data_IF_213696917729
#
_entry.id   IF_213696917729
#
_cell.length_a   1.000
_cell.length_b   1.000
_cell.length_c   1.000
_cell.angle_alpha   90.00
_cell.angle_beta   90.00
_cell.angle_gamma   90.00
#
_symmetry.space_group_name_H-M   'P 1'
#
loop_
_entity.id
_entity.type
_entity.pdbx_description
1 polymer ?
#
# COMPACT_ATOMS: atom_id res chain seq x y z
N UNK A 1 -50.91 34.91 -7.52
CA UNK A 1 -49.50 35.91 -7.29
C UNK A 1 -49.11 35.33 -5.84
N UNK A 2 -48.29 34.21 -5.39
CA UNK A 2 -47.99 33.82 -4.38
C UNK A 2 -46.87 34.66 -3.27
N UNK A 3 -46.86 35.44 -2.28
CA UNK A 3 -46.41 36.17 -1.99
C UNK A 3 -44.70 35.47 -1.40
N UNK A 4 -43.47 36.20 -1.26
CA UNK A 4 -42.37 35.87 -0.93
C UNK A 4 -42.22 35.22 0.38
N UNK A 5 -43.12 35.80 1.42
CA UNK A 5 -43.27 35.16 2.33
C UNK A 5 -43.51 33.73 2.85
N UNK A 6 -43.87 33.51 1.38
CA UNK A 6 -44.40 31.78 1.65
C UNK A 6 -43.51 30.83 1.62
N UNK A 7 -42.82 31.16 0.24
CA UNK A 7 -41.22 30.89 0.10
C UNK A 7 -40.52 30.25 1.89
N UNK A 8 -40.16 31.22 1.79
CA UNK A 8 -39.42 31.24 2.96
C UNK A 8 -39.84 30.53 4.32
N UNK A 9 -41.01 30.29 4.89
CA UNK A 9 -41.77 29.56 5.49
C UNK A 9 -41.51 27.64 5.48
N UNK A 10 -41.21 27.60 3.90
CA UNK A 10 -41.87 25.66 3.29
C UNK A 10 -40.14 26.02 3.44
N UNK A 11 -38.97 26.68 3.36
CA UNK A 11 -37.83 26.13 2.82
C UNK A 11 -37.26 25.44 4.86
N UNK A 12 -37.91 25.77 5.92
CA UNK A 12 -37.51 25.83 7.26
C UNK A 12 -38.38 24.38 7.57
N UNK A 13 -39.76 24.24 6.44
CA UNK A 13 -39.85 22.43 6.42
C UNK A 13 -39.82 21.49 6.05
N UNK A 14 -38.48 21.44 5.42
CA UNK A 14 -37.84 20.87 4.53
C UNK A 14 -36.90 20.04 5.49
N UNK A 15 -36.37 18.49 5.47
CA UNK A 15 -35.61 17.97 6.71
C UNK A 15 -34.27 18.22 6.27
N UNK A 16 -33.14 18.46 7.29
CA UNK A 16 -31.86 18.78 6.45
C UNK A 16 -31.41 18.21 5.12
N UNK A 17 -31.05 18.96 4.74
CA UNK A 17 -30.40 18.06 3.14
C UNK A 17 -29.04 17.84 3.79
N UNK A 18 -29.49 15.84 3.97
CA UNK A 18 -28.85 15.43 4.51
C UNK A 18 -27.07 15.04 3.03
N UNK A 19 -26.35 15.52 3.08
CA UNK A 19 -25.41 14.78 2.03
C UNK A 19 -25.15 13.63 2.06
N UNK A 20 -25.33 13.01 0.74
CA UNK A 20 -25.55 11.82 0.73
C UNK A 20 -23.70 11.34 0.30
N UNK A 21 -23.30 10.27 1.15
CA UNK A 21 -21.76 9.76 1.03
C UNK A 21 -21.61 9.45 -0.38
N UNK A 22 -20.17 10.45 -0.72
CA UNK A 22 -19.74 9.69 -1.76
C UNK A 22 -18.79 9.40 -2.01
N UNK A 23 -18.09 8.58 -3.34
CA UNK A 23 -16.73 8.07 -3.37
C UNK A 23 -15.12 8.47 -2.80
N UNK A 24 -15.45 10.30 -2.92
CA UNK A 24 -14.38 11.31 -2.26
C UNK A 24 -14.54 11.42 -0.90
N UNK A 25 -15.63 10.95 0.10
CA UNK A 25 -15.70 11.05 1.25
C UNK A 25 -15.15 10.46 1.98
N UNK A 26 -14.45 9.04 1.09
CA UNK A 26 -13.81 8.00 1.97
C UNK A 26 -12.70 8.60 2.92
N UNK A 27 -11.55 9.60 2.15
CA UNK A 27 -10.60 9.96 3.20
C UNK A 27 -11.08 10.70 4.00
N UNK A 28 -12.16 11.56 4.08
CA UNK A 28 -12.51 12.02 5.06
C UNK A 28 -12.67 11.55 6.60
N UNK A 29 -13.47 10.20 6.15
CA UNK A 29 -14.83 9.27 7.20
C UNK A 29 -12.66 8.90 7.73
N UNK A 30 -11.65 8.09 7.24
CA UNK A 30 -10.60 7.68 7.19
C UNK A 30 -10.15 8.16 8.04
N UNK A 31 -9.71 9.37 8.03
CA UNK A 31 -9.44 10.44 9.08
C UNK A 31 -9.57 10.67 9.94
N UNK A 32 -11.08 11.18 9.80
CA UNK A 32 -11.84 11.73 11.17
C UNK A 32 -12.58 10.65 11.87
N UNK A 33 -12.57 9.82 11.70
CA UNK A 33 -13.61 8.88 12.30
C UNK A 33 -13.08 8.01 12.47
N UNK A 34 -12.06 7.06 11.46
CA UNK A 34 -11.43 5.97 11.90
C UNK A 34 -9.69 5.90 12.57
N UNK A 35 -9.31 7.07 12.63
CA UNK A 35 -7.73 7.61 12.78
C UNK A 35 -7.09 6.94 11.98
N UNK A 36 -7.73 6.55 10.65
CA UNK A 36 -6.13 6.12 9.67
C UNK A 36 -6.01 7.48 9.01
N UNK A 37 -4.61 8.01 9.86
CA UNK A 37 -4.57 9.48 8.67
C UNK A 37 -3.55 8.95 7.74
N UNK A 38 -2.75 8.04 7.50
CA UNK A 38 -1.94 7.73 6.31
C UNK A 38 -2.66 7.06 5.38
N UNK A 39 -4.18 6.10 5.87
CA UNK A 39 -4.38 5.59 4.38
C UNK A 39 -5.17 6.28 3.29
N UNK A 40 -5.99 8.02 4.89
CA UNK A 40 -6.68 9.17 4.21
C UNK A 40 -5.67 9.58 3.06
N UNK A 41 -4.34 9.57 3.40
CA UNK A 41 -3.41 10.70 2.75
C UNK A 41 -2.96 9.77 1.38
N UNK A 42 -3.06 8.55 1.39
CA UNK A 42 -2.79 7.65 0.13
C UNK A 42 -4.20 8.04 -1.09
N UNK A 43 -5.40 8.02 -0.46
CA UNK A 43 -6.43 7.47 -0.84
C UNK A 43 -6.47 8.89 -1.77
N UNK A 44 -6.22 10.60 -0.59
CA UNK A 44 -6.07 11.71 -1.38
C UNK A 44 -5.47 11.56 -2.21
N UNK A 45 -3.86 11.66 -2.23
CA UNK A 45 -3.09 11.36 -3.21
C UNK A 45 -3.50 10.61 -4.51
N UNK A 46 -4.16 9.61 -4.63
CA UNK A 46 -4.95 8.71 -5.37
C UNK A 46 -6.00 9.88 -6.15
N UNK A 47 -7.53 10.40 -6.09
CA UNK A 47 -7.94 11.46 -5.98
C UNK A 47 -7.39 12.70 -6.76
N UNK A 48 -6.35 13.14 -5.92
CA UNK A 48 -6.06 14.25 -6.62
C UNK A 48 -4.66 14.03 -8.10
N UNK A 49 -4.48 12.79 -7.96
CA UNK A 49 -3.90 12.19 -9.19
C UNK A 49 -4.18 12.30 -10.53
N UNK A 50 -3.61 12.46 -11.56
CA UNK A 50 -3.97 12.70 -12.96
C UNK A 50 -4.16 11.24 -13.44
N UNK A 51 -5.48 11.69 -14.05
CA UNK A 51 -6.34 9.94 -14.91
C UNK A 51 -4.77 8.67 -15.25
N UNK A 52 -4.46 7.81 -14.34
CA UNK A 52 -3.60 7.27 -14.44
C UNK A 52 -4.03 5.83 -14.20
N UNK A 53 -4.09 4.50 -14.92
CA UNK A 53 -4.51 2.96 -14.67
C UNK A 53 -3.16 2.30 -15.01
N UNK A 54 -1.91 1.75 -13.84
CA UNK A 54 -1.36 0.94 -13.83
C UNK A 54 -1.23 -0.31 -14.45
N UNK A 55 -0.41 -0.37 -15.38
CA UNK A 55 -0.36 -1.64 -16.03
C UNK A 55 0.18 -2.79 -15.20
N UNK A 56 0.06 -3.91 -15.47
CA UNK A 56 1.03 -5.22 -14.22
C UNK A 56 1.93 -5.20 -14.44
N UNK A 57 2.68 -4.37 -15.94
CA UNK A 57 4.14 -4.92 -16.23
C UNK A 57 5.08 -3.56 -15.10
N UNK A 58 4.04 -2.58 -14.41
CA UNK A 58 5.31 -1.86 -13.69
C UNK A 58 4.19 -2.23 -12.29
N UNK A 59 2.82 -2.60 -11.86
CA UNK A 59 3.20 -3.60 -11.18
C UNK A 59 4.03 -4.73 -10.43
N UNK A 60 4.51 -5.74 -11.10
CA UNK A 60 5.68 -5.81 -11.02
C UNK A 60 7.05 -5.98 -11.24
N UNK A 61 7.12 -4.12 -11.80
CA UNK A 61 8.68 -3.67 -11.85
C UNK A 61 9.51 -4.15 -12.77
N UNK A 62 8.82 -4.96 -13.93
CA UNK A 62 9.45 -5.26 -14.59
C UNK A 62 9.93 -4.60 -16.07
N UNK A 63 10.57 -4.47 -17.05
CA UNK A 63 10.87 -4.14 -18.29
C UNK A 63 11.45 -2.66 -17.80
N UNK A 64 10.95 -1.69 -18.54
CA UNK A 64 11.51 -0.38 -18.33
C UNK A 64 10.53 0.15 -16.83
N UNK A 65 9.68 -0.66 -16.39
CA UNK A 65 8.78 0.16 -14.95
C UNK A 65 9.96 -0.60 -13.46
N UNK A 66 11.44 -0.82 -13.82
CA UNK A 66 12.02 -0.22 -12.66
C UNK A 66 11.80 0.48 -11.44
N UNK A 67 11.87 0.65 -10.32
CA UNK A 67 11.62 1.75 -9.31
C UNK A 67 12.49 2.72 -9.34
N UNK A 68 13.54 2.44 -9.76
CA UNK A 68 14.87 3.36 -9.68
C UNK A 68 14.66 4.68 -11.09
N UNK A 69 13.73 4.01 -11.99
CA UNK A 69 13.46 4.96 -13.20
C UNK A 69 12.43 5.60 -13.70
N UNK A 70 11.45 5.41 -12.16
CA UNK A 70 9.66 5.73 -12.47
C UNK A 70 10.05 7.43 -11.93
N UNK A 71 9.19 7.92 -12.39
CA UNK A 71 9.06 9.12 -12.22
C UNK A 71 7.81 9.06 -10.73
N UNK A 72 8.63 10.26 -10.31
CA UNK A 72 7.48 10.87 -8.72
C UNK A 72 6.24 10.86 -8.95
N UNK A 73 5.25 10.86 -9.92
CA UNK A 73 4.11 10.60 -10.56
C UNK A 73 3.61 9.70 -9.93
N UNK A 74 4.12 8.43 -10.35
CA UNK A 74 4.05 7.26 -10.14
C UNK A 74 4.58 6.47 -9.05
N UNK A 75 5.25 7.39 -8.28
CA UNK A 75 6.08 6.65 -6.77
C UNK A 75 5.67 7.75 -5.41
N UNK A 76 5.20 6.94 -4.61
CA UNK A 76 5.35 7.49 -3.14
C UNK A 76 5.78 6.55 -2.73
N UNK A 77 7.15 7.39 -1.72
CA UNK A 77 8.32 7.28 -1.08
C UNK A 77 7.93 8.26 0.47
N UNK A 78 7.10 8.28 0.69
CA UNK A 78 6.90 9.58 1.98
C UNK A 78 5.66 9.23 2.67
N UNK A 79 4.71 8.68 2.08
CA UNK A 79 2.93 8.68 3.01
C UNK A 79 3.49 7.23 3.91
N UNK A 80 4.60 6.56 3.46
CA UNK A 80 4.61 5.52 4.32
C UNK A 80 5.63 5.36 5.17
N UNK A 81 6.40 5.16 6.45
CA UNK A 81 7.11 4.84 6.84
C UNK A 81 7.55 3.85 7.34
N UNK A 82 8.75 3.02 7.60
CA UNK A 82 8.77 2.04 8.30
C UNK A 82 8.39 2.33 10.08
N UNK A 83 8.41 3.13 10.19
CA UNK A 83 8.58 3.50 11.86
C UNK A 83 7.17 3.87 12.40
N UNK A 84 6.23 4.02 11.24
CA UNK A 84 4.76 4.22 11.50
C UNK A 84 4.21 2.37 10.54
N UNK A 85 5.01 2.13 10.01
CA UNK A 85 4.18 0.71 9.91
C UNK A 85 4.95 -0.86 11.24
N UNK A 86 5.95 -0.26 11.83
CA UNK A 86 6.34 -0.77 12.66
C UNK A 86 5.48 -1.01 14.20
N UNK A 87 4.29 0.10 14.08
CA UNK A 87 4.06 0.10 15.24
C UNK A 87 2.83 -0.70 14.86
N UNK A 88 2.55 -1.90 13.83
CA UNK A 88 1.69 -3.04 13.51
C UNK A 88 2.32 -4.11 13.83
N UNK A 89 1.10 -5.04 14.69
CA UNK A 89 2.20 -6.27 14.97
C UNK A 89 2.41 -7.06 14.51
N UNK A 90 1.31 -6.92 13.10
CA UNK A 90 1.71 -7.80 11.79
C UNK A 90 3.39 -7.68 11.02
N UNK A 91 3.25 -6.49 11.01
CA UNK A 91 4.59 -6.05 10.53
C UNK A 91 5.84 -6.22 11.39
N UNK A 92 5.78 -6.04 12.42
CA UNK A 92 7.11 -6.75 13.33
C UNK A 92 7.08 -8.02 13.26
N UNK A 93 6.02 -9.01 13.12
CA UNK A 93 6.05 -10.17 12.79
C UNK A 93 6.43 -10.97 11.77
N UNK A 94 6.04 -10.02 10.35
CA UNK A 94 6.72 -10.22 9.05
C UNK A 94 8.46 -9.91 9.05
N UNK A 95 8.64 -8.79 9.87
CA UNK A 95 10.00 -8.66 9.48
C UNK A 95 10.87 -9.22 10.44
N UNK A 96 10.12 -10.32 12.05
CA UNK A 96 11.59 -10.78 12.46
C UNK A 96 11.44 -12.28 12.04
N UNK A 97 10.27 -12.49 11.00
CA UNK A 97 10.87 -13.72 9.98
C UNK A 97 11.10 -13.65 8.85
N UNK A 98 11.30 -12.77 8.05
CA UNK A 98 12.18 -12.11 7.37
C UNK A 98 13.82 -11.80 7.79
N UNK A 99 13.81 -11.35 8.88
CA UNK A 99 15.41 -11.52 9.39
C UNK A 99 15.64 -13.03 9.69
N UNK A 100 14.75 -13.89 10.05
CA UNK A 100 15.11 -15.24 10.70
C UNK A 100 15.57 -15.61 8.85
N UNK A 101 14.75 -15.73 7.98
CA UNK A 101 14.77 -15.95 7.05
C UNK A 101 15.65 -15.86 5.33
N UNK A 102 16.15 -14.00 5.57
CA UNK A 102 16.57 -13.36 4.52
C UNK A 102 17.41 -14.08 3.47
N UNK A 103 18.23 -15.20 4.19
CA UNK A 103 19.58 -16.01 3.66
C UNK A 103 18.85 -17.78 3.16
N UNK A 104 17.81 -17.50 2.41
CA UNK A 104 16.94 -18.72 2.16
C UNK A 104 17.83 -19.17 0.64
N UNK A 105 17.46 -20.32 0.22
CA UNK A 105 18.26 -20.73 -0.91
C UNK A 105 17.85 -19.45 -1.90
N UNK A 106 16.91 -18.88 -2.73
CA UNK A 106 15.85 -18.24 -3.10
C UNK A 106 16.69 -16.88 -3.08
N UNK A 107 16.77 -16.25 -1.98
CA UNK A 107 18.07 -15.34 -0.93
C UNK A 107 19.15 -15.06 -1.79
N UNK A 108 19.87 -16.19 -1.29
CA UNK A 108 21.29 -16.86 -1.78
C UNK A 108 21.82 -16.56 -3.18
N UNK A 109 20.45 -17.25 -4.00
CA UNK A 109 20.76 -16.96 -5.09
C UNK A 109 20.48 -15.42 -6.07
N UNK A 110 19.59 -14.73 -5.29
CA UNK A 110 19.51 -13.62 -5.91
C UNK A 110 20.60 -12.75 -5.63
N UNK A 111 21.24 -13.04 -4.28
CA UNK A 111 22.54 -12.17 -4.01
C UNK A 111 23.68 -12.63 -4.51
N UNK A 112 23.93 -13.42 -5.17
CA UNK A 112 25.05 -14.40 -5.90
C UNK A 112 24.64 -13.34 -7.03
N UNK A 113 23.61 -13.19 -8.14
CA UNK A 113 23.41 -12.62 -8.63
C UNK A 113 23.54 -11.21 -9.12
N UNK A 114 23.18 -10.08 -8.22
CA UNK A 114 23.50 -9.28 -7.50
C UNK A 114 25.49 -8.96 -7.62
N UNK A 115 26.04 -9.76 -6.51
CA UNK A 115 27.64 -9.93 -6.89
C UNK A 115 28.16 -10.03 -7.72
N UNK A 116 27.83 -10.94 -8.69
CA UNK A 116 28.00 -11.33 -10.28
C UNK A 116 28.32 -10.31 -10.98
N UNK A 117 27.30 -9.31 -11.01
CA UNK A 117 26.75 -8.25 -11.42
C UNK A 117 27.99 -7.08 -11.26
N UNK A 118 27.93 -6.90 -10.19
CA UNK A 118 28.90 -5.77 -9.42
C UNK A 118 30.22 -5.86 -9.67
N UNK A 119 30.46 -7.40 -9.53
CA UNK A 119 32.21 -7.69 -9.84
C UNK A 119 32.50 -7.91 -10.97
N UNK A 120 32.02 -7.99 -11.83
CA UNK A 120 32.15 -7.26 -13.73
C UNK A 120 32.56 -6.36 -13.48
N UNK A 121 32.41 -5.07 -12.63
CA UNK A 121 32.78 -3.39 -12.73
C UNK A 121 33.71 -3.31 -11.95
N UNK A 122 33.78 -4.40 -10.97
CA UNK A 122 34.46 -3.40 -9.59
C UNK A 122 35.63 -4.37 -9.96
N UNK A 123 36.72 -4.03 -9.78
CA UNK A 123 38.35 -4.01 -9.63
C UNK A 123 39.31 -4.59 -8.39
N UNK A 124 38.27 -3.88 -7.15
CA UNK A 124 39.38 -4.14 -5.75
C UNK A 124 39.38 -5.45 -5.56
N UNK A 125 39.89 -6.02 -4.79
CA UNK A 125 39.87 -7.19 -3.74
C UNK A 125 39.14 -7.37 -2.58
N UNK A 126 38.45 -6.04 -1.99
CA UNK A 126 37.65 -6.01 -1.05
C UNK A 126 36.85 -4.82 -1.19
N UNK A 127 35.78 -4.95 -1.14
CA UNK A 127 34.74 -3.71 -1.23
C UNK A 127 33.66 -3.94 -0.62
N UNK A 128 32.55 -2.67 -0.16
CA UNK A 128 31.48 -2.93 0.30
C UNK A 128 30.72 -2.89 -0.43
N UNK A 129 29.75 -4.13 -0.48
CA UNK A 129 28.56 -4.66 -1.32
C UNK A 129 27.27 -3.99 -0.35
N UNK A 130 26.16 -3.52 -1.02
CA UNK A 130 25.09 -3.10 -0.79
C UNK A 130 25.62 -1.73 -0.19
N UNK A 131 24.67 -0.34 0.07
CA UNK A 131 24.58 0.84 0.57
C UNK A 131 23.17 1.32 0.70
N UNK A 132 22.85 0.45 2.15
CA UNK A 132 21.53 0.88 2.89
C UNK A 132 21.38 2.34 3.38
N UNK A 133 22.05 3.19 2.95
CA UNK A 133 21.48 4.43 3.30
C UNK A 133 21.09 5.12 1.86
N UNK A 134 20.74 4.25 1.04
CA UNK A 134 20.13 4.78 -0.19
C UNK A 134 18.64 4.40 -0.41
N UNK A 135 17.83 5.40 -0.68
CA UNK A 135 16.48 4.99 -1.04
C UNK A 135 15.78 3.55 -1.22
N UNK A 136 15.03 3.18 -1.06
CA UNK A 136 14.38 2.14 -1.12
C UNK A 136 14.14 1.15 -2.84
N UNK A 137 13.66 2.66 -3.54
CA UNK A 137 13.65 2.16 -5.12
C UNK A 137 15.23 2.11 -5.57
N UNK A 138 16.70 2.02 -5.21
CA UNK A 138 17.77 1.39 -5.63
C UNK A 138 17.80 0.28 -4.97
N UNK A 139 17.50 0.33 -3.67
CA UNK A 139 18.08 -1.45 -2.95
C UNK A 139 17.54 -1.72 -3.40
N UNK A 140 16.04 -2.28 -4.19
CA UNK A 140 15.04 -3.04 -4.45
C UNK A 140 15.97 -3.62 -6.07
N UNK A 141 16.85 -3.23 -6.96
CA UNK A 141 17.65 -3.20 -7.37
C UNK A 141 19.28 -3.53 -7.59
N UNK A 142 19.51 -2.93 -6.70
CA UNK A 142 21.24 -3.07 -6.74
C UNK A 142 21.13 -4.49 -5.65
N UNK A 143 20.57 -4.81 -4.34
CA UNK A 143 20.88 -5.34 -3.39
C UNK A 143 19.70 -5.81 -2.18
N UNK A 144 18.89 -5.68 -3.05
CA UNK A 144 17.20 -6.90 -1.88
C UNK A 144 17.61 -7.78 -3.00
N UNK A 145 17.52 -9.17 -1.56
CA UNK A 145 17.56 -10.65 -1.73
C UNK A 145 16.51 -11.63 -1.72
N UNK A 146 15.55 -11.05 -0.45
CA UNK A 146 14.44 -11.73 -0.25
C UNK A 146 13.49 -10.54 0.38
N UNK A 147 12.08 -11.25 -0.08
CA UNK A 147 11.31 -10.61 1.03
C UNK A 147 9.90 -11.59 1.47
N UNK A 148 8.89 -11.11 1.98
CA UNK A 148 7.41 -11.86 2.58
C UNK A 148 6.71 -11.20 2.22
N UNK A 149 5.42 -11.53 1.93
CA UNK A 149 3.80 -10.84 1.49
C UNK A 149 3.50 -10.75 3.19
N UNK A 150 2.56 -9.26 3.50
CA UNK A 150 2.04 -9.47 4.41
C UNK A 150 0.70 -9.03 4.44
N UNK A 151 -0.41 -8.93 5.58
CA UNK A 151 -1.80 -8.52 5.07
C UNK A 151 -2.88 -9.69 4.45
N UNK A 152 -4.04 -9.72 5.05
CA UNK A 152 -4.78 -10.90 4.67
C UNK A 152 -6.43 -9.55 5.07
N UNK A 153 -7.11 -10.80 4.84
CA UNK A 153 -8.87 -10.12 4.31
C UNK A 153 -9.24 -10.27 6.06
N UNK A 154 -8.48 -11.13 6.83
CA UNK A 154 -8.80 -11.30 8.22
C UNK A 154 -8.10 -11.01 9.48
N UNK A 155 -7.35 -9.08 8.79
CA UNK A 155 -6.71 -8.89 9.96
C UNK A 155 -7.42 -7.68 10.63
N UNK A 156 -7.07 -6.53 11.60
CA UNK A 156 -7.83 -5.70 11.47
C UNK A 156 -8.34 -4.64 10.81
N UNK A 157 -9.20 -4.05 10.49
CA UNK A 157 -9.65 -2.98 9.93
C UNK A 157 -9.11 -1.55 10.92
N UNK A 158 -7.88 -1.45 10.57
CA UNK A 158 -6.86 -0.42 11.09
C UNK A 158 -6.13 0.18 10.12
N UNK A 159 -5.47 1.44 10.11
CA UNK A 159 -5.01 2.43 9.21
C UNK A 159 -4.09 2.01 8.12
N UNK A 160 -3.55 0.48 8.80
CA UNK A 160 -2.51 0.08 7.70
C UNK A 160 -2.91 -0.90 6.90
N UNK A 161 -4.57 -1.62 7.27
CA UNK A 161 -5.00 -1.97 6.36
C UNK A 161 -6.00 -1.26 5.13
N UNK A 162 -6.06 0.03 5.65
CA UNK A 162 -6.42 1.09 5.18
C UNK A 162 -5.87 1.54 3.88
N UNK A 163 -4.40 1.67 4.30
CA UNK A 163 -3.37 2.59 3.45
C UNK A 163 -3.12 1.10 2.63
N UNK A 164 -2.46 0.03 2.93
CA UNK A 164 -1.71 -1.13 2.49
C UNK A 164 -2.39 -2.47 1.90
N UNK A 165 -3.30 -2.85 2.46
CA UNK A 165 -3.96 -4.09 2.18
C UNK A 165 -3.09 -5.27 2.55
N UNK A 166 -2.77 -5.85 1.29
CA UNK A 166 -1.90 -7.43 1.43
C UNK A 166 -0.35 -6.15 0.69
N UNK A 167 0.45 -5.82 1.25
CA UNK A 167 1.82 -5.27 1.17
C UNK A 167 3.04 -6.43 1.13
N UNK A 168 4.06 -6.10 0.15
CA UNK A 168 5.32 -6.47 0.25
C UNK A 168 6.38 -6.29 1.23
N UNK A 169 7.13 -7.26 2.13
CA UNK A 169 8.38 -6.47 2.92
C UNK A 169 8.99 -7.31 2.22
N UNK A 170 10.35 -6.48 1.89
CA UNK A 170 11.44 -6.98 1.41
C UNK A 170 12.58 -6.27 2.40
N UNK A 171 13.99 -7.28 1.76
CA UNK A 171 14.95 -7.43 2.60
C UNK A 171 16.26 -6.94 1.95
N UNK A 172 17.01 -6.10 2.04
CA UNK A 172 18.15 -5.78 1.23
C UNK A 172 19.09 -6.10 2.55
N UNK A 173 20.62 -6.29 1.55
CA UNK A 173 21.63 -7.03 2.56
C UNK A 173 22.87 -5.89 2.13
N UNK A 174 23.90 -5.67 3.62
CA UNK A 174 25.08 -4.76 3.42
C UNK A 174 25.92 -6.02 3.95
N UNK A 175 27.27 -6.00 3.26
CA UNK A 175 28.62 -6.56 3.52
C UNK A 175 29.97 -6.35 3.04
N UNK A 176 30.95 -7.28 3.37
CA UNK A 176 32.18 -6.49 3.03
C UNK A 176 32.44 -7.72 2.07
N UNK A 177 32.95 -8.05 0.79
CA UNK A 177 32.71 -8.78 -0.35
C UNK A 177 34.53 -8.96 0.03
N UNK A 178 35.11 -10.26 -0.62
CA UNK A 178 36.53 -10.10 -0.23
C UNK A 178 36.50 -11.19 -1.62
N UNK A 179 37.67 -10.76 -2.60
CA UNK A 179 37.94 -12.15 -4.12
C UNK A 179 38.93 -12.74 -3.44
N UNK A 180 38.37 -14.30 -3.16
CA UNK A 180 39.24 -15.10 -2.78
C UNK A 180 39.89 -16.42 -4.01
N UNK A 181 39.82 -15.78 -5.27
CA UNK A 181 40.60 -16.75 -6.63
C UNK A 181 39.79 -16.06 -7.80
N UNK A 182 39.92 -16.66 -9.17
CA UNK A 182 39.33 -16.48 -10.19
C UNK A 182 37.72 -16.86 -9.98
N UNK A 183 37.27 -16.09 -9.99
CA UNK A 183 35.46 -16.17 -10.03
C UNK A 183 34.64 -16.66 -8.87
N UNK A 184 35.78 -16.60 -8.04
CA UNK A 184 35.38 -17.33 -6.28
C UNK A 184 35.13 -15.61 -5.44
N UNK A 185 33.90 -15.48 -4.91
CA UNK A 185 33.61 -14.40 -3.48
C UNK A 185 33.24 -15.12 -2.54
N UNK A 186 34.03 -14.34 -1.43
CA UNK A 186 33.28 -14.47 -0.51
C UNK A 186 32.60 -13.08 0.21
N UNK A 187 31.59 -12.97 1.23
CA UNK A 187 30.53 -11.22 1.57
C UNK A 187 30.37 -11.88 2.80
N UNK A 188 30.83 -11.25 4.03
CA UNK A 188 30.64 -11.60 5.02
C UNK A 188 29.17 -10.05 5.25
N UNK A 189 28.03 -10.19 5.83
CA UNK A 189 26.74 -9.52 5.55
C UNK A 189 26.89 -9.38 7.09
N UNK A 190 26.53 -7.55 7.23
CA UNK A 190 26.42 -7.32 8.65
C UNK A 190 25.53 -6.38 9.09
N UNK A 191 24.88 -6.38 7.71
CA UNK A 191 23.65 -5.15 8.23
C UNK A 191 22.22 -5.42 7.01
N UNK A 192 21.41 -5.94 7.60
CA UNK A 192 20.29 -5.77 6.63
C UNK A 192 18.83 -4.67 6.84
N UNK A 193 18.32 -4.05 5.53
CA UNK A 193 17.69 -3.08 5.19
C UNK A 193 16.45 -3.55 5.08
N UNK A 194 15.60 -3.08 5.52
CA UNK A 194 13.71 -3.70 5.50
C UNK A 194 12.94 -2.34 4.97
N UNK A 195 11.82 -2.62 4.22
CA UNK A 195 11.42 -1.53 3.23
C UNK A 195 10.05 -2.12 2.18
N UNK A 196 8.70 -1.44 2.63
CA UNK A 196 7.79 -2.08 2.53
C UNK A 196 7.68 -1.42 0.99
N UNK A 197 6.96 -2.67 0.01
CA UNK A 197 6.34 -2.33 -1.50
C UNK A 197 4.89 -2.26 -1.42
N UNK A 198 4.54 -1.68 -2.23
CA UNK A 198 2.81 -1.88 -3.22
C UNK A 198 2.25 -1.57 -3.94
N UNK A 199 1.71 -1.85 -4.79
CA UNK A 199 0.67 -1.26 -5.63
C UNK A 199 -0.52 -0.51 -4.64
N UNK A 200 -0.35 1.07 -4.87
CA UNK A 200 -2.09 1.79 -4.44
C UNK A 200 -2.75 1.83 -5.92
N UNK A 201 -3.69 0.83 -6.20
CA UNK A 201 -4.35 0.79 -8.05
C UNK A 201 -5.58 0.14 -7.65
N UNK A 202 -6.87 0.59 -8.26
CA UNK A 202 -8.09 0.09 -8.25
C UNK A 202 -8.80 -0.93 -9.35
N UNK A 203 -7.86 -1.68 -9.64
CA UNK A 203 -7.53 -2.38 -10.42
C UNK A 203 -7.77 -3.59 -10.60
N UNK A 204 -9.05 -4.23 -11.58
CA UNK A 204 -9.07 -5.34 -10.79
C UNK A 204 -8.27 -6.38 -11.75
N UNK A 205 -7.62 -7.81 -10.62
CA UNK A 205 -6.95 -8.66 -11.55
C UNK A 205 -7.36 -9.35 -12.81
N UNK A 206 -6.84 -9.32 -14.17
CA UNK A 206 -6.64 -10.15 -15.23
C UNK A 206 -7.44 -11.21 -14.77
N UNK A 207 -8.52 -11.70 -16.05
CA UNK A 207 -9.78 -12.86 -15.57
C UNK A 207 -10.67 -12.79 -14.40
N UNK A 208 -10.73 -11.67 -13.62
CA UNK A 208 -11.69 -11.42 -12.59
C UNK A 208 -12.98 -10.87 -13.38
N UNK A 209 -13.80 -11.67 -12.92
CA UNK A 209 -15.23 -11.72 -13.31
C UNK A 209 -16.16 -10.79 -12.60
N UNK A 210 -15.50 -10.77 -11.42
CA UNK A 210 -15.83 -9.78 -10.47
C UNK A 210 -15.13 -8.54 -9.57
N UNK A 211 -15.72 -7.31 -9.68
CA UNK A 211 -14.96 -6.19 -8.95
C UNK A 211 -14.43 -6.59 -7.44
N UNK A 212 -12.84 -6.22 -6.97
CA UNK A 212 -13.10 -6.47 -5.63
C UNK A 212 -13.85 -5.80 -4.82
N UNK A 213 -14.03 -6.01 -3.92
CA UNK A 213 -15.24 -5.59 -3.04
C UNK A 213 -14.11 -4.46 -1.62
N UNK A 214 -14.41 -3.77 -1.42
CA UNK A 214 -13.48 -2.52 -0.75
C UNK A 214 -14.15 -2.42 0.79
N UNK A 215 -15.65 -3.10 0.91
CA UNK A 215 -16.44 -2.83 2.22
C UNK A 215 -17.39 -2.17 2.27
N UNK A 216 -18.58 -1.80 2.83
CA UNK A 216 -19.34 -1.14 2.98
C UNK A 216 -19.30 0.12 3.96
N UNK A 217 -19.17 1.23 2.78
CA UNK A 217 -18.65 2.60 3.62
C UNK A 217 -19.94 3.76 3.93
N UNK A 218 -19.62 4.96 4.76
CA UNK A 218 -20.74 5.16 5.32
C UNK A 218 -20.06 6.74 5.99
N UNK A 219 -20.67 7.57 6.24
CA UNK A 219 -20.24 8.81 6.75
C UNK A 219 -19.61 7.92 8.81
N UNK A 220 -19.80 6.93 9.35
CA UNK A 220 -19.54 6.84 10.64
C UNK A 220 -18.22 5.87 10.06
N UNK A 221 -17.96 5.44 9.35
CA UNK A 221 -16.52 4.28 8.95
C UNK A 221 -17.26 3.35 7.90
N UNK A 222 -16.04 2.34 7.86
CA UNK A 222 -16.41 0.91 6.70
C UNK A 222 -16.80 -0.56 7.49
N UNK A 223 -17.11 -0.82 7.00
CA UNK A 223 -17.53 -2.34 7.70
C UNK A 223 -17.18 -3.07 6.47
N UNK A 224 -17.11 -4.81 6.84
CA UNK A 224 -16.37 -5.79 5.78
C UNK A 224 -17.50 -6.17 4.88
N UNK A 225 -18.92 -6.55 6.30
CA UNK A 225 -19.65 -6.98 5.76
C UNK A 225 -20.82 -6.07 6.19
N UNK A 226 -22.28 -5.52 5.48
CA UNK A 226 -23.38 -5.39 5.92
C UNK A 226 -24.02 -5.69 6.84
N UNK A 227 -23.86 -5.44 8.40
CA UNK A 227 -24.50 -5.89 9.29
C UNK A 227 -25.90 -5.25 9.50
N UNK A 228 -26.36 -4.11 8.40
CA UNK A 228 -27.62 -3.63 8.95
C UNK A 228 -28.64 -4.18 8.62
N UNK A 229 -28.50 -5.48 7.48
CA UNK A 229 -29.68 -5.62 6.65
C UNK A 229 -30.68 -6.62 7.88
N UNK A 230 -31.51 -6.13 8.76
CA UNK A 230 -32.23 -6.54 9.48
C UNK A 230 -33.51 -6.69 8.34
N UNK A 231 -34.02 -7.50 8.19
CA UNK A 231 -35.84 -7.76 7.28
C UNK A 231 -36.36 -6.56 8.23
N UNK A 232 -36.70 -5.75 7.50
CA UNK A 232 -38.19 -4.87 8.40
C UNK A 232 -39.16 -5.63 8.05
N UNK A 233 -39.89 -6.20 9.26
CA UNK A 233 -40.65 -7.43 9.37
C UNK A 233 -42.41 -6.47 9.44
N UNK A 234 -42.32 -5.05 9.62
CA UNK A 234 -43.82 -4.00 9.55
C UNK A 234 -43.11 -3.10 8.47
N UNK A 235 -44.24 -2.04 8.10
CA UNK A 235 -44.27 -1.10 6.84
C UNK A 235 -43.25 0.08 7.85
N UNK A 236 -43.72 0.40 9.13
CA UNK A 236 -43.53 1.44 9.90
C UNK A 236 -42.00 1.24 10.04
N UNK A 237 -41.23 -0.24 10.43
CA UNK A 237 -39.85 -0.33 10.21
C UNK A 237 -39.01 0.44 8.77
N UNK A 238 -39.78 0.16 7.66
CA UNK A 238 -39.61 0.57 6.38
C UNK A 238 -39.07 1.78 6.18
N UNK A 239 -40.44 2.86 6.49
CA UNK A 239 -40.09 4.61 6.96
C UNK A 239 -39.67 4.97 7.76
N UNK A 240 -39.10 4.68 8.49
CA UNK A 240 -38.10 4.98 9.97
C UNK A 240 -36.76 4.19 9.31
N UNK A 241 -36.45 3.45 8.27
CA UNK A 241 -35.54 2.92 8.22
C UNK A 241 -35.11 3.82 6.96
N UNK A 242 -35.99 4.26 5.78
CA UNK A 242 -35.44 5.02 4.95
C UNK A 242 -35.64 6.57 5.37
N UNK A 243 -35.79 7.46 6.54
CA UNK A 243 -35.68 8.57 6.93
C UNK A 243 -34.68 9.09 7.74
N UNK A 244 -33.95 7.70 8.46
CA UNK A 244 -32.82 8.05 9.18
C UNK A 244 -31.64 7.78 8.70
N UNK A 245 -31.42 9.07 7.82
CA UNK A 245 -30.44 9.28 7.02
C UNK A 245 -28.63 9.47 7.94
N UNK A 246 -28.23 9.63 8.91
CA UNK A 246 -26.89 9.24 9.36
C UNK A 246 -26.67 7.88 9.73
N UNK A 247 -26.48 6.91 8.87
CA UNK A 247 -25.84 4.92 9.26
C UNK A 247 -25.85 4.33 8.02
N UNK A 248 -26.54 5.04 6.94
CA UNK A 248 -26.80 4.03 5.78
C UNK A 248 -25.14 3.94 4.95
N UNK A 249 -24.36 2.87 4.85
CA UNK A 249 -23.32 2.22 4.17
C UNK A 249 -23.78 1.90 2.65
N UNK A 250 -22.03 1.91 2.10
CA UNK A 250 -22.96 1.78 0.41
C UNK A 250 -21.58 1.16 -0.11
N UNK A 251 -21.92 0.04 -0.78
CA UNK A 251 -20.89 -0.96 -1.17
C UNK A 251 -20.12 -0.71 -2.09
N UNK A 252 -18.80 -0.61 -1.92
CA UNK A 252 -17.82 0.33 -2.13
C UNK A 252 -16.71 -1.31 -3.45
N UNK A 253 -16.48 -0.62 -4.24
CA UNK A 253 -15.39 -1.81 -5.32
C UNK A 253 -14.61 -0.92 -5.97
N UNK A 254 -13.42 -1.56 -6.66
CA UNK A 254 -12.85 -1.03 -7.42
C UNK A 254 -13.32 -0.82 -8.81
N UNK A 255 -14.78 -1.43 -9.30
CA UNK A 255 -15.03 -0.64 -10.67
C UNK A 255 -15.82 0.96 -10.21
N UNK A 256 -16.16 1.27 -8.92
CA UNK A 256 -16.73 2.14 -8.65
C UNK A 256 -15.50 3.74 -8.54
N UNK A 257 -14.15 3.22 -8.32
CA UNK A 257 -13.31 4.07 -8.56
C UNK A 257 -12.90 4.21 -9.77
N UNK A 258 -12.75 3.17 -11.30
CA UNK A 258 -12.49 3.49 -12.02
C UNK A 258 -13.37 4.28 -12.93
N UNK A 259 -14.65 3.93 -12.44
CA UNK A 259 -16.06 4.81 -13.19
C UNK A 259 -15.57 6.29 -12.20
N UNK A 260 -15.31 6.52 -11.17
CA UNK A 260 -15.08 8.08 -10.90
C UNK A 260 -13.92 8.98 -11.51
N UNK A 261 -12.77 7.96 -12.00
CA UNK A 261 -11.59 8.05 -12.68
C UNK A 261 -11.88 8.53 -14.36
N UNK A 262 -12.92 8.01 -14.93
CA UNK A 262 -13.15 8.22 -16.07
C UNK A 262 -14.08 9.48 -16.48
N UNK A 263 -15.22 9.93 -14.87
CA UNK A 263 -15.93 10.71 -15.06
C UNK A 263 -15.08 12.01 -14.65
N UNK A 264 -13.77 11.84 -13.85
CA UNK A 264 -13.51 13.34 -13.61
C UNK A 264 -11.96 13.30 -14.58
N UNK A 265 -11.50 12.57 -14.84
CA UNK A 265 -10.19 12.89 -15.18
C UNK A 265 -8.68 12.99 -14.50
N UNK A 266 -9.65 12.44 -13.19
CA UNK A 266 -8.40 12.13 -12.11
C UNK A 266 -8.53 10.52 -11.59
N UNK A 267 -7.75 10.51 -10.07
CA UNK A 267 -7.48 8.91 -9.61
C UNK A 267 -6.56 8.31 -10.60
N UNK A 268 -5.69 8.83 -9.98
CA UNK A 268 -4.00 7.87 -10.38
C UNK A 268 -3.55 7.19 -9.74
N UNK A 269 -3.09 5.98 -9.88
CA UNK A 269 -2.18 4.63 -9.16
C UNK A 269 -0.72 5.34 -9.17
N UNK A 270 -0.17 4.50 -8.43
CA UNK A 270 1.16 4.61 -7.79
C UNK A 270 1.32 3.44 -7.26
N UNK A 271 3.36 3.64 -7.04
CA UNK A 271 3.79 2.03 -6.05
C UNK A 271 3.81 2.85 -4.98
N UNK A 272 3.95 2.24 -4.02
CA UNK A 272 4.34 3.04 -2.41
C UNK A 272 5.24 2.46 -2.07
N UNK A 273 6.62 3.06 -2.08
CA UNK A 273 7.92 2.51 -1.05
C UNK A 273 8.08 3.13 0.46
N UNK A 274 8.34 2.28 1.03
CA UNK A 274 8.54 2.81 1.95
C UNK A 274 10.40 2.96 2.26
N UNK A 275 10.41 4.11 3.42
CA UNK A 275 11.96 3.96 4.15
C UNK A 275 12.54 2.85 4.64
N UNK A 276 13.76 3.10 4.64
CA UNK A 276 14.25 1.80 4.74
C UNK A 276 15.05 1.64 6.27
N UNK A 277 14.23 0.66 6.85
CA UNK A 277 14.44 0.47 8.18
C UNK A 277 15.63 -0.35 7.99
N UNK A 278 17.39 0.20 9.10
CA UNK A 278 18.52 -0.76 8.85
C UNK A 278 18.54 -1.64 10.14
N UNK A 279 19.36 -2.48 9.74
CA UNK A 279 19.57 -3.30 11.33
C UNK A 279 20.92 -3.98 11.04
N UNK A 280 21.76 -3.82 12.01
CA UNK A 280 22.96 -4.54 12.32
C UNK A 280 22.89 -5.78 13.04
N UNK A 281 23.87 -7.07 12.40
CA UNK A 281 22.99 -8.19 12.75
C UNK A 281 24.63 -8.57 13.84
N UNK A 282 24.14 -8.78 14.71
CA UNK A 282 25.06 -9.23 15.89
C UNK A 282 26.53 -9.97 15.45
N UNK A 283 26.74 -10.96 14.43
CA UNK A 283 27.78 -11.13 13.99
C UNK A 283 27.87 -11.36 12.58
N UNK A 284 29.07 -11.20 11.93
CA UNK A 284 28.26 -10.86 10.68
C UNK A 284 28.29 -12.55 9.92
N UNK A 285 27.20 -12.39 8.82
CA UNK A 285 26.90 -14.07 8.34
C UNK A 285 27.63 -14.52 7.02
N UNK A 286 28.76 -15.24 7.01
CA UNK A 286 29.32 -15.45 6.04
C UNK A 286 29.37 -16.07 5.37
N UNK A 287 29.12 -16.07 4.09
CA UNK A 287 28.41 -16.73 2.67
C UNK A 287 30.10 -16.61 1.60
N UNK A 288 30.25 -17.53 1.23
CA UNK A 288 31.08 -18.01 -0.13
C UNK A 288 30.73 -18.83 -1.81
N UNK A 289 30.96 -18.69 -2.38
CA UNK A 289 30.59 -18.81 -3.84
C UNK A 289 31.82 -18.83 -4.76
#
# INVERSE_FOLDING_TARGET
>A
MLTRGNCAQLEKKLPPKVRIFQLDDIPGVMRSRLGWPVAAALMERWFRGAAFEMPDLMKQGRDNYRLSRLIPAYLDESTVTMAWALGFARVRTAMTQLQAQWASPAGKAQLRLHLKKQSDIQTEPRWRFGNLALPAKILDESCQVNFIGLGSLADPLDDFYGAMGEATLKVAVSGIVTRKGTGQLAIDIDELGFYLRESYDFNDRENNFLSQPLGFWGHQGVHRFDVSASIAVSQEEIEETQSKAPGRTYFVQNNDFRKWRALHGRGGDFLVLSDVHRTSLPFPVKLEW
#
